data_IF_101001879615
#
_entry.id   IF_101001879615
#
_cell.length_a   1.000
_cell.length_b   1.000
_cell.length_c   1.000
_cell.angle_alpha   90.00
_cell.angle_beta   90.00
_cell.angle_gamma   90.00
#
_symmetry.space_group_name_H-M   'P 1'
#
loop_
_entity.id
_entity.type
_entity.pdbx_description
1 polymer ?
#
# COMPACT_ATOMS: atom_id res chain seq x y z
N UNK A 1 -0.71 14.14 -29.64
CA UNK A 1 -0.68 12.94 -28.60
C UNK A 1 -1.24 13.74 -27.07
N UNK A 2 -1.69 14.97 -26.95
CA UNK A 2 -2.91 15.68 -26.31
C UNK A 2 -4.42 15.11 -26.46
N UNK A 3 -4.48 15.13 -27.73
CA UNK A 3 -5.56 15.30 -28.63
C UNK A 3 -6.55 13.41 -27.54
N UNK A 4 -5.31 12.13 -28.08
CA UNK A 4 -6.03 10.94 -27.60
C UNK A 4 -6.39 10.70 -26.13
N UNK A 5 -5.76 11.61 -25.47
CA UNK A 5 -6.28 11.45 -23.80
C UNK A 5 -7.31 12.18 -23.70
N UNK A 6 -7.77 13.06 -24.33
CA UNK A 6 -9.18 13.98 -24.02
C UNK A 6 -10.31 13.39 -24.56
N UNK A 7 -10.64 12.37 -25.23
CA UNK A 7 -11.43 11.41 -25.95
C UNK A 7 -11.82 10.16 -24.38
N UNK A 8 -10.91 9.74 -24.08
CA UNK A 8 -11.63 8.94 -23.20
C UNK A 8 -11.62 8.92 -21.58
N UNK A 9 -12.01 10.46 -21.13
CA UNK A 9 -12.42 11.00 -19.86
C UNK A 9 -13.74 10.91 -19.88
N UNK A 10 -14.59 11.10 -20.96
CA UNK A 10 -15.99 10.94 -21.15
C UNK A 10 -16.78 9.82 -21.36
N UNK A 11 -16.43 8.41 -21.45
CA UNK A 11 -17.06 7.58 -21.64
C UNK A 11 -18.19 6.73 -20.57
N UNK A 12 -19.46 7.04 -20.35
CA UNK A 12 -20.18 6.42 -19.33
C UNK A 12 -20.28 4.69 -19.13
N UNK A 13 -20.25 4.64 -17.58
CA UNK A 13 -20.14 3.30 -17.57
C UNK A 13 -21.94 2.83 -17.37
N UNK A 14 -22.44 1.68 -18.45
CA UNK A 14 -23.64 1.61 -18.52
C UNK A 14 -23.57 -0.73 -17.84
N UNK A 15 -24.07 -0.35 -16.89
CA UNK A 15 -24.56 -1.81 -16.86
C UNK A 15 -23.84 -3.24 -17.07
N UNK A 16 -23.51 -4.01 -16.37
CA UNK A 16 -23.19 -5.63 -15.97
C UNK A 16 -24.39 -6.02 -15.20
N UNK A 17 -25.55 -6.87 -15.99
CA UNK A 17 -26.75 -7.87 -15.49
C UNK A 17 -26.02 -9.05 -15.08
N UNK A 18 -26.70 -8.69 -13.61
CA UNK A 18 -26.63 -10.32 -12.55
C UNK A 18 -27.89 -11.05 -12.53
N UNK A 19 -27.46 -12.02 -13.68
CA UNK A 19 -28.52 -13.39 -13.44
C UNK A 19 -27.46 -14.61 -14.39
N UNK A 20 -26.98 -15.32 -13.40
CA UNK A 20 -26.75 -16.78 -13.72
C UNK A 20 -26.76 -17.59 -12.47
N UNK A 21 -27.70 -18.27 -11.98
CA UNK A 21 -27.34 -19.43 -11.08
C UNK A 21 -26.44 -20.71 -12.02
N UNK A 22 -25.97 -21.32 -11.20
CA UNK A 22 -25.09 -22.58 -10.91
C UNK A 22 -26.45 -24.29 -11.30
N UNK A 23 -25.96 -25.30 -12.25
CA UNK A 23 -26.90 -25.69 -12.45
C UNK A 23 -26.63 -27.08 -11.06
N UNK A 24 -27.68 -27.89 -11.08
CA UNK A 24 -27.61 -28.91 -9.78
C UNK A 24 -27.16 -30.21 -9.86
N UNK A 25 -26.53 -30.93 -9.13
CA UNK A 25 -25.77 -32.21 -9.23
C UNK A 25 -27.15 -33.09 -8.61
N UNK A 26 -27.26 -34.18 -10.04
CA UNK A 26 -27.82 -35.54 -9.95
C UNK A 26 -27.18 -36.58 -8.79
N UNK A 27 -28.12 -37.19 -8.26
CA UNK A 27 -27.49 -38.26 -6.93
C UNK A 27 -27.56 -39.59 -8.21
N UNK A 28 -26.34 -40.12 -7.56
CA UNK A 28 -26.26 -41.48 -8.03
C UNK A 28 -25.94 -42.79 -6.77
N UNK A 29 -27.26 -43.66 -7.18
CA UNK A 29 -27.36 -44.78 -6.34
C UNK A 29 -26.37 -45.57 -5.44
N UNK A 30 -26.51 -46.22 -4.36
CA UNK A 30 -25.28 -47.15 -3.57
C UNK A 30 -25.40 -48.68 -4.31
N UNK A 31 -24.42 -48.94 -4.36
CA UNK A 31 -23.86 -50.18 -4.39
C UNK A 31 -23.77 -51.21 -3.20
N UNK A 32 -24.57 -52.79 -3.51
CA UNK A 32 -24.63 -53.35 -1.84
C UNK A 32 -23.08 -54.11 -1.50
N UNK A 33 -23.68 -54.21 0.39
CA UNK A 33 -22.53 -54.45 0.79
C UNK A 33 -22.16 -55.89 0.17
N UNK A 34 -21.03 -56.24 0.78
CA UNK A 34 -20.51 -57.72 1.15
C UNK A 34 -19.17 -58.08 2.20
N UNK A 35 -19.77 -59.00 3.16
CA UNK A 35 -19.60 -59.39 4.03
C UNK A 35 -18.45 -60.07 4.84
N UNK A 36 -17.49 -59.67 5.39
CA UNK A 36 -16.46 -60.66 5.74
C UNK A 36 -15.68 -60.33 7.00
N UNK A 37 -15.99 -60.77 8.18
CA UNK A 37 -15.13 -61.01 9.18
C UNK A 37 -14.48 -59.80 9.97
N UNK A 38 -14.53 -60.17 11.47
CA UNK A 38 -13.84 -58.71 12.22
C UNK A 38 -12.50 -59.10 12.49
N UNK A 39 -11.19 -58.76 12.62
CA UNK A 39 -9.91 -59.19 13.91
C UNK A 39 -10.00 -57.96 14.72
N UNK A 40 -9.03 -58.69 15.75
CA UNK A 40 -9.75 -57.83 17.19
C UNK A 40 -9.42 -56.54 17.52
N UNK A 41 -9.77 -55.63 18.10
CA UNK A 41 -9.24 -53.99 18.29
C UNK A 41 -7.80 -54.26 19.18
N UNK A 42 -6.52 -53.46 18.74
CA UNK A 42 -6.35 -52.91 19.86
C UNK A 42 -6.45 -51.66 20.17
N UNK A 43 -6.07 -51.15 21.43
CA UNK A 43 -6.65 -50.23 21.76
C UNK A 43 -5.54 -49.22 21.22
N UNK A 44 -6.06 -48.61 20.26
CA UNK A 44 -5.60 -47.12 19.68
C UNK A 44 -5.13 -45.58 20.57
N UNK A 45 -4.02 -45.71 21.00
CA UNK A 45 -3.45 -44.26 21.01
C UNK A 45 -4.09 -43.06 21.27
N UNK A 46 -4.46 -42.34 21.77
CA UNK A 46 -5.30 -40.89 21.95
C UNK A 46 -4.58 -40.18 20.71
N UNK A 47 -5.16 -40.02 19.41
CA UNK A 47 -5.13 -39.00 18.64
C UNK A 47 -5.17 -37.44 19.41
N UNK A 48 -3.68 -37.08 19.75
CA UNK A 48 -3.65 -35.65 20.15
C UNK A 48 -3.55 -34.88 18.47
N UNK A 49 -4.65 -33.97 18.29
CA UNK A 49 -5.00 -33.04 17.65
C UNK A 49 -3.43 -32.48 16.98
N UNK A 50 -2.63 -32.57 16.25
CA UNK A 50 -1.72 -32.16 15.64
C UNK A 50 -1.81 -30.78 15.54
N UNK A 51 -1.21 -30.29 16.71
CA UNK A 51 -1.23 -28.60 16.34
C UNK A 51 -0.04 -28.12 15.08
N UNK A 52 -0.30 -27.66 14.12
CA UNK A 52 0.46 -27.25 12.71
C UNK A 52 1.65 -26.75 13.65
N UNK A 53 2.98 -27.45 13.52
CA UNK A 53 4.00 -26.46 14.02
C UNK A 53 4.58 -25.31 13.81
N UNK A 54 4.94 -24.32 15.05
CA UNK A 54 4.67 -23.07 15.10
C UNK A 54 5.38 -21.81 13.84
N UNK A 55 6.09 -22.86 12.60
CA UNK A 55 7.18 -22.44 11.67
C UNK A 55 6.81 -22.92 10.44
N UNK A 56 4.88 -23.17 10.03
CA UNK A 56 4.32 -23.03 8.83
C UNK A 56 4.82 -21.51 7.92
N UNK A 57 5.90 -21.32 7.40
CA UNK A 57 6.36 -20.31 6.81
C UNK A 57 5.19 -20.35 5.57
N UNK A 58 4.60 -19.14 5.26
CA UNK A 58 3.99 -19.03 3.89
C UNK A 58 4.92 -19.32 2.70
N UNK A 59 4.39 -20.06 1.59
CA UNK A 59 5.22 -20.05 0.31
C UNK A 59 5.66 -18.77 -0.18
N UNK A 60 7.08 -18.47 0.49
CA UNK A 60 7.78 -17.21 0.25
C UNK A 60 8.69 -16.94 1.41
N UNK A 61 8.64 -17.46 2.50
CA UNK A 61 9.32 -17.55 3.84
C UNK A 61 9.14 -15.91 4.66
N UNK A 62 7.81 -15.09 3.91
CA UNK A 62 7.63 -14.15 4.84
C UNK A 62 7.17 -14.02 5.86
N UNK A 63 6.62 -15.81 6.55
CA UNK A 63 6.37 -15.78 8.03
C UNK A 63 4.92 -16.35 7.78
N UNK A 64 3.62 -16.37 8.88
CA UNK A 64 2.91 -17.12 8.62
C UNK A 64 1.72 -16.03 8.60
N UNK A 65 0.57 -16.38 7.56
CA UNK A 65 -0.38 -15.77 7.17
C UNK A 65 -1.19 -15.00 8.57
N UNK A 66 -2.20 -13.74 8.58
CA UNK A 66 -2.75 -13.18 9.24
C UNK A 66 -3.98 -14.28 10.10
N UNK A 67 -4.62 -14.76 8.68
CA UNK A 67 -5.69 -15.89 9.17
C UNK A 67 -5.23 -17.13 10.05
N UNK A 68 -4.17 -17.12 10.04
CA UNK A 68 -3.70 -18.66 10.25
C UNK A 68 -3.01 -18.37 11.58
N UNK A 69 -2.14 -17.36 11.94
CA UNK A 69 -2.27 -16.93 13.21
C UNK A 69 -3.16 -16.28 14.37
N UNK A 70 -4.25 -15.91 13.49
CA UNK A 70 -6.22 -15.93 14.58
C UNK A 70 -6.24 -16.83 14.59
N UNK A 71 -6.67 -17.78 13.81
CA UNK A 71 -6.74 -19.41 14.21
C UNK A 71 -6.18 -19.89 15.37
N UNK A 72 -4.95 -20.13 14.94
CA UNK A 72 -3.71 -20.70 15.97
C UNK A 72 -3.75 -19.92 17.19
N UNK A 73 -3.66 -18.93 17.47
CA UNK A 73 -4.10 -18.09 18.72
C UNK A 73 -5.53 -18.20 19.51
N UNK A 74 -6.66 -18.54 18.59
CA UNK A 74 -7.72 -18.66 18.95
C UNK A 74 -7.82 -19.89 19.21
N UNK A 75 -7.94 -21.02 19.26
CA UNK A 75 -7.50 -22.41 19.59
C UNK A 75 -6.49 -22.50 20.62
N UNK A 76 -5.67 -22.07 21.16
CA UNK A 76 -4.93 -21.85 21.78
C UNK A 76 -5.82 -20.89 23.34
N UNK A 77 -6.27 -20.10 22.92
CA UNK A 77 -6.93 -19.16 23.74
C UNK A 77 -8.29 -20.22 24.64
N UNK A 78 -7.85 -19.39 25.86
CA UNK A 78 -9.19 -19.87 27.27
C UNK A 78 -10.06 -18.67 26.98
N UNK A 79 -10.45 -17.88 25.85
CA UNK A 79 -11.76 -16.56 25.82
C UNK A 79 -11.77 -17.02 23.85
N UNK A 80 -10.78 -18.13 23.76
CA UNK A 80 -11.22 -18.40 22.02
C UNK A 80 -12.80 -18.74 21.57
N UNK A 81 -13.42 -19.82 22.21
CA UNK A 81 -14.53 -19.78 21.54
C UNK A 81 -16.12 -18.44 22.17
N UNK A 82 -15.68 -17.17 22.83
CA UNK A 82 -16.52 -16.65 23.67
C UNK A 82 -17.00 -15.47 22.03
N UNK A 83 -18.30 -15.57 22.36
CA UNK A 83 -19.11 -14.58 20.77
C UNK A 83 -18.40 -13.31 20.75
N UNK A 84 -18.01 -12.81 19.77
CA UNK A 84 -17.32 -11.68 19.65
C UNK A 84 -15.60 -11.87 19.59
N UNK A 85 -15.00 -12.67 20.13
CA UNK A 85 -13.44 -12.89 20.27
C UNK A 85 -13.29 -12.60 18.85
N UNK A 86 -11.73 -11.51 18.73
CA UNK A 86 -11.46 -10.59 18.04
C UNK A 86 -9.65 -10.50 18.43
N UNK A 87 -8.66 -10.55 17.89
CA UNK A 87 -7.68 -10.87 17.46
C UNK A 87 -7.16 -9.26 16.92
N UNK A 88 -6.31 -8.21 17.32
CA UNK A 88 -5.96 -6.90 16.74
C UNK A 88 -4.41 -7.47 17.09
N UNK A 89 -3.89 -6.86 16.05
CA UNK A 89 -2.37 -6.43 15.85
C UNK A 89 -1.93 -5.08 16.19
N UNK A 90 -0.98 -5.36 17.08
CA UNK A 90 -1.24 -3.15 17.77
C UNK A 90 0.12 -3.21 17.88
N UNK A 91 1.03 -2.09 16.92
CA UNK A 91 2.56 -1.26 17.89
C UNK A 91 2.09 -0.51 18.54
N UNK A 92 3.32 -0.51 19.30
CA UNK A 92 3.28 0.02 20.40
C UNK A 92 4.31 1.02 20.03
N UNK A 93 4.66 2.26 19.57
CA UNK A 93 5.78 3.24 19.71
C UNK A 93 5.50 4.22 20.87
N UNK A 94 7.05 4.47 20.95
CA UNK A 94 7.52 5.23 21.85
C UNK A 94 8.28 6.37 21.51
N UNK A 95 8.56 7.40 22.54
CA UNK A 95 9.65 8.24 22.02
C UNK A 95 9.99 9.46 20.78
N UNK A 96 8.97 8.99 19.57
CA UNK A 96 8.31 10.13 18.58
C UNK A 96 7.03 10.71 18.84
N UNK A 97 7.49 11.85 18.16
CA UNK A 97 6.06 12.89 18.33
C UNK A 97 5.25 12.31 17.29
N UNK A 98 4.09 11.54 18.39
CA UNK A 98 2.80 10.43 17.74
C UNK A 98 1.84 11.74 16.95
N UNK A 99 2.11 12.81 17.25
CA UNK A 99 0.50 13.71 16.73
C UNK A 99 1.11 14.64 15.37
N UNK A 100 2.55 14.49 14.82
CA UNK A 100 2.43 14.00 13.52
C UNK A 100 1.62 12.82 12.40
N UNK A 101 2.59 11.64 13.43
CA UNK A 101 1.87 10.80 12.57
C UNK A 101 0.44 10.34 12.70
N UNK A 102 -0.56 10.92 13.92
CA UNK A 102 -1.91 10.99 13.75
C UNK A 102 -2.80 12.16 12.69
N UNK A 103 -1.93 13.19 12.54
CA UNK A 103 -2.25 14.31 11.51
C UNK A 103 -2.07 13.48 9.83
N UNK A 104 -0.87 12.74 9.56
CA UNK A 104 -0.77 12.40 8.54
C UNK A 104 -1.75 11.38 7.64
N UNK A 105 -2.25 10.38 9.13
CA UNK A 105 -3.56 9.35 8.73
C UNK A 105 -4.84 9.65 9.06
N UNK A 106 -4.78 11.18 9.36
CA UNK A 106 -6.58 12.31 8.97
C UNK A 106 -6.00 12.06 7.61
N UNK A 107 -5.08 12.55 6.89
CA UNK A 107 -5.04 13.78 5.80
C UNK A 107 -4.82 12.24 4.65
N UNK A 108 -4.49 11.28 5.13
CA UNK A 108 -4.64 9.72 4.15
C UNK A 108 -6.00 9.75 3.94
N UNK A 109 -6.86 9.63 5.30
CA UNK A 109 -8.48 9.63 5.39
C UNK A 109 -8.92 10.03 4.27
N UNK A 110 -8.57 11.80 4.29
CA UNK A 110 -9.10 12.72 3.11
C UNK A 110 -9.06 12.69 2.21
N UNK A 111 -7.74 12.21 1.90
CA UNK A 111 -7.37 11.50 0.42
C UNK A 111 -8.38 10.64 -0.50
N UNK A 112 -8.37 9.48 0.40
CA UNK A 112 -9.13 7.95 0.48
C UNK A 112 -10.80 8.46 0.06
N UNK A 113 -11.03 9.63 0.80
CA UNK A 113 -12.64 9.90 0.75
C UNK A 113 -12.85 10.84 -0.62
N UNK A 114 -11.79 11.74 -0.55
CA UNK A 114 -11.82 12.21 -2.19
C UNK A 114 -11.68 11.51 -3.54
N UNK A 115 -10.93 10.56 -3.35
CA UNK A 115 -10.71 9.83 -4.53
C UNK A 115 -12.22 8.90 -4.80
N UNK A 116 -12.82 8.46 -3.52
CA UNK A 116 -14.17 7.74 -3.75
C UNK A 116 -15.44 8.62 -4.02
N UNK A 117 -15.11 10.19 -3.28
CA UNK A 117 -16.51 10.64 -3.97
C UNK A 117 -15.88 11.18 -5.23
N UNK A 118 -14.41 10.98 -6.00
CA UNK A 118 -14.92 11.37 -7.38
C UNK A 118 -14.63 10.28 -8.28
N UNK A 119 -15.00 8.92 -7.87
CA UNK A 119 -15.09 7.75 -8.47
C UNK A 119 -13.89 7.15 -9.15
N UNK A 120 -12.55 7.41 -8.52
CA UNK A 120 -11.78 7.06 -9.04
C UNK A 120 -11.18 5.73 -8.54
N UNK A 121 -10.64 4.70 -8.74
CA UNK A 121 -10.48 3.66 -8.17
C UNK A 121 -8.52 3.84 -7.34
N UNK A 122 -8.29 4.88 -7.01
CA UNK A 122 -7.33 5.28 -6.72
C UNK A 122 -7.22 4.37 -5.05
N UNK A 123 -5.89 4.07 -4.90
CA UNK A 123 -6.14 3.37 -3.20
C UNK A 123 -5.16 3.63 -2.64
N UNK A 124 -5.36 3.79 -1.55
CA UNK A 124 -5.17 4.44 0.34
C UNK A 124 -5.34 3.44 0.79
N UNK A 125 -4.32 3.19 1.83
CA UNK A 125 -5.13 2.52 3.13
C UNK A 125 -4.65 3.49 4.68
N UNK A 126 -5.58 4.15 4.92
CA UNK A 126 -5.19 4.90 6.21
C UNK A 126 -5.44 3.66 7.15
N UNK A 127 -4.92 3.66 8.73
CA UNK A 127 -4.32 2.68 9.00
C UNK A 127 -4.90 3.30 10.96
N UNK A 128 -5.14 2.41 11.90
CA UNK A 128 -5.84 3.31 13.13
C UNK A 128 -4.20 4.33 13.77
N UNK A 129 -4.37 5.28 14.56
CA UNK A 129 -3.46 5.33 15.03
C UNK A 129 -4.53 6.64 16.68
N UNK A 130 -3.98 5.77 17.65
CA UNK A 130 -4.17 6.36 19.15
C UNK A 130 -3.11 6.66 19.84
N UNK A 131 -2.88 8.20 19.58
CA UNK A 131 -2.05 8.95 20.36
C UNK A 131 -2.53 9.08 21.93
N UNK A 132 -1.24 7.94 22.86
CA UNK A 132 -2.20 8.46 23.91
C UNK A 132 -0.88 9.52 25.03
N UNK A 133 0.25 10.37 24.20
CA UNK A 133 0.43 11.31 25.00
C UNK A 133 1.14 11.74 23.32
N UNK A 134 1.87 13.17 23.64
CA UNK A 134 2.61 13.50 22.77
C UNK A 134 3.69 12.48 21.95
N UNK A 135 4.31 11.56 22.83
CA UNK A 135 5.57 10.66 22.81
C UNK A 135 5.22 9.26 22.23
N UNK A 136 3.55 9.53 22.69
CA UNK A 136 3.52 7.50 22.31
C UNK A 136 2.46 7.29 21.85
N UNK A 137 2.01 5.90 21.14
CA UNK A 137 0.82 5.94 20.52
C UNK A 137 0.45 4.54 20.40
N UNK A 138 -0.45 3.93 19.78
CA UNK A 138 -0.84 2.40 19.09
C UNK A 138 -1.30 2.77 17.85
N UNK A 139 -0.64 2.05 17.32
CA UNK A 139 -0.61 2.26 15.81
C UNK A 139 -1.20 0.88 15.40
N UNK A 140 -2.51 0.54 14.68
CA UNK A 140 -2.54 -0.65 14.08
C UNK A 140 -1.56 -1.41 13.48
N UNK A 141 -1.36 -2.45 13.27
CA UNK A 141 -0.20 -2.98 12.94
C UNK A 141 -0.91 -3.82 11.09
N UNK A 142 -0.26 -3.22 10.22
CA UNK A 142 -0.53 -3.68 8.48
C UNK A 142 -0.42 -5.56 8.90
N UNK A 143 -1.45 -5.92 8.42
CA UNK A 143 -1.02 -7.74 8.63
C UNK A 143 -1.00 -8.10 6.63
N UNK A 144 -0.08 -9.34 6.52
CA UNK A 144 0.27 -9.63 5.33
C UNK A 144 0.63 -8.61 4.52
N UNK A 145 1.41 -7.57 4.57
CA UNK A 145 2.23 -6.25 4.24
C UNK A 145 3.41 -6.10 4.64
N UNK A 146 4.43 -7.02 4.31
CA UNK A 146 5.75 -7.07 4.16
C UNK A 146 6.21 -5.90 3.88
N UNK A 147 8.04 -5.16 4.57
CA UNK A 147 8.01 -4.20 3.85
C UNK A 147 8.94 -4.57 2.37
N UNK A 148 8.70 -4.01 1.74
CA UNK A 148 9.76 -4.57 0.37
C UNK A 148 10.84 -4.66 0.61
N UNK A 149 12.09 -3.98 1.63
CA UNK A 149 12.94 -4.16 2.50
C UNK A 149 12.80 -5.70 2.57
N UNK A 150 12.08 -6.28 3.45
CA UNK A 150 11.96 -7.36 4.54
C UNK A 150 11.76 -8.83 2.67
N UNK A 151 10.94 -8.22 1.85
CA UNK A 151 10.63 -9.01 0.52
C UNK A 151 12.11 -9.17 0.06
N UNK A 152 12.77 -8.20 -0.03
CA UNK A 152 14.43 -8.48 -0.85
C UNK A 152 15.26 -9.05 0.24
N UNK A 153 15.10 -8.73 1.22
CA UNK A 153 16.01 -9.52 2.37
C UNK A 153 15.98 -10.91 2.69
N UNK A 154 14.90 -11.34 1.96
CA UNK A 154 14.38 -12.92 2.43
C UNK A 154 14.30 -13.78 1.24
N UNK A 155 14.56 -12.89 -0.01
CA UNK A 155 14.70 -13.31 -1.37
C UNK A 155 16.48 -13.35 -1.95
N UNK A 156 16.73 -14.49 -2.64
CA UNK A 156 17.68 -14.77 -3.42
C UNK A 156 18.48 -13.15 -3.38
N UNK A 157 19.67 -12.85 -3.18
CA UNK A 157 20.35 -12.10 -3.87
C UNK A 157 20.38 -11.32 -5.34
N UNK A 158 19.76 -10.18 -5.56
CA UNK A 158 19.45 -10.01 -6.50
C UNK A 158 17.74 -9.88 -6.82
N UNK A 159 17.08 -10.88 -6.42
CA UNK A 159 15.80 -10.73 -6.83
C UNK A 159 14.95 -9.55 -6.83
N UNK A 160 15.10 -9.17 -8.16
CA UNK A 160 14.28 -7.63 -8.35
C UNK A 160 12.34 -7.99 -7.81
N UNK A 161 11.85 -6.89 -7.97
CA UNK A 161 10.48 -6.62 -7.54
C UNK A 161 9.42 -7.60 -8.47
N UNK A 162 10.35 -7.07 -9.50
CA UNK A 162 8.94 -8.00 -10.94
C UNK A 162 9.05 -9.31 -10.49
N UNK A 163 10.36 -9.95 -10.56
CA UNK A 163 10.97 -11.77 -10.18
C UNK A 163 9.82 -11.73 -8.88
N UNK A 164 10.09 -11.39 -7.74
CA UNK A 164 8.69 -11.03 -6.74
C UNK A 164 7.33 -11.06 -7.01
N UNK A 165 6.62 -10.43 -8.16
CA UNK A 165 5.50 -10.23 -8.37
C UNK A 165 5.17 -11.76 -9.45
N UNK A 166 6.15 -12.15 -9.88
CA UNK A 166 6.10 -13.36 -10.76
C UNK A 166 6.01 -14.23 -9.79
N UNK A 167 6.87 -14.85 -9.09
CA UNK A 167 6.20 -15.61 -8.20
C UNK A 167 5.42 -15.67 -7.03
N UNK A 168 5.02 -14.55 -6.69
CA UNK A 168 3.60 -14.71 -5.74
C UNK A 168 2.52 -14.76 -6.57
N UNK A 169 2.46 -14.22 -7.78
CA UNK A 169 0.84 -13.77 -8.32
C UNK A 169 0.75 -14.84 -9.58
N UNK A 170 1.70 -15.53 -10.15
CA UNK A 170 2.05 -16.08 -11.20
C UNK A 170 3.08 -15.49 -12.72
N UNK A 171 2.30 -15.86 -13.37
CA UNK A 171 3.59 -15.45 -14.62
C UNK A 171 2.50 -13.89 -15.22
N UNK A 172 3.11 -13.29 -16.38
CA UNK A 172 2.51 -12.30 -17.00
C UNK A 172 1.72 -12.75 -17.54
N UNK A 173 0.43 -11.98 -17.33
CA UNK A 173 -0.72 -11.82 -18.43
C UNK A 173 -2.03 -12.81 -17.18
N UNK A 174 -1.66 -13.63 -16.65
CA UNK A 174 -2.67 -14.52 -15.90
C UNK A 174 -3.42 -13.67 -14.87
N UNK A 175 -4.47 -13.97 -14.82
CA UNK A 175 -5.84 -13.10 -14.21
C UNK A 175 -5.37 -12.40 -12.79
N UNK A 176 -4.83 -13.25 -12.19
CA UNK A 176 -4.07 -12.74 -10.69
C UNK A 176 -2.71 -12.13 -10.56
N UNK A 177 -1.80 -12.25 -11.62
CA UNK A 177 -0.96 -11.26 -12.29
C UNK A 177 -1.76 -9.85 -12.34
N UNK A 178 -2.39 -9.73 -13.79
CA UNK A 178 -2.60 -8.43 -13.67
C UNK A 178 -3.53 -7.80 -12.74
N UNK A 179 -4.66 -9.00 -11.54
CA UNK A 179 -5.18 -8.08 -10.44
C UNK A 179 -4.04 -6.96 -9.90
N UNK A 180 -2.81 -8.29 -9.21
CA UNK A 180 -2.11 -7.65 -8.48
C UNK A 180 -1.57 -6.46 -9.12
N UNK A 181 -1.05 -6.57 -10.28
CA UNK A 181 -0.61 -5.42 -11.27
C UNK A 181 -1.47 -4.50 -11.38
N UNK A 182 -2.24 -4.32 -11.17
CA UNK A 182 -3.70 -3.32 -11.13
C UNK A 182 -3.50 -2.57 -9.81
N UNK A 183 -3.75 -3.06 -8.83
CA UNK A 183 -3.70 -3.26 -7.01
C UNK A 183 -2.58 -2.33 -7.10
N UNK A 184 -1.13 -2.65 -7.56
CA UNK A 184 0.26 -1.92 -7.44
C UNK A 184 -0.21 -0.32 -8.14
N UNK A 185 -0.48 -0.01 -9.56
CA UNK A 185 -0.46 1.18 -10.19
C UNK A 185 -1.42 1.79 -9.26
N UNK A 186 -3.05 1.52 -9.16
CA UNK A 186 -3.41 2.52 -8.07
C UNK A 186 -3.46 2.44 -6.87
N UNK A 187 -2.81 1.85 -6.50
CA UNK A 187 -2.11 2.16 -5.13
C UNK A 187 -0.57 3.09 -4.95
N UNK A 188 0.46 3.06 -5.93
CA UNK A 188 1.47 3.53 -6.49
C UNK A 188 0.89 5.40 -6.44
N UNK A 189 -0.17 5.08 -7.69
CA UNK A 189 -0.61 6.71 -8.05
C UNK A 189 -1.07 7.64 -6.75
N UNK A 190 -1.91 6.74 -5.79
CA UNK A 190 -2.97 7.16 -4.71
C UNK A 190 -1.99 7.93 -3.74
N UNK A 191 -0.42 7.15 -3.27
CA UNK A 191 0.43 7.31 -2.69
C UNK A 191 1.41 8.31 -3.30
N UNK A 192 1.74 8.13 -4.55
CA UNK A 192 2.41 9.54 -5.66
C UNK A 192 1.74 10.64 -5.38
N UNK A 193 0.81 10.80 -5.21
CA UNK A 193 0.43 12.30 -5.60
C UNK A 193 0.25 12.84 -3.60
N UNK A 194 -0.58 11.83 -3.05
CA UNK A 194 -0.07 12.37 -1.10
C UNK A 194 1.17 12.38 -1.32
N UNK A 195 1.97 12.06 -1.32
CA UNK A 195 3.67 12.17 -1.03
C UNK A 195 4.03 13.35 -1.58
N UNK A 196 3.53 13.88 -2.43
CA UNK A 196 3.89 15.22 -3.36
C UNK A 196 3.00 16.01 -2.41
N UNK A 197 1.81 16.15 -2.31
CA UNK A 197 1.25 16.86 -1.83
C UNK A 197 1.25 17.35 -0.34
N UNK A 198 1.59 16.52 0.37
CA UNK A 198 2.03 16.63 1.80
C UNK A 198 4.11 16.47 2.14
N UNK A 199 4.46 16.54 1.15
CA UNK A 199 5.96 16.21 1.36
C UNK A 199 6.79 15.35 1.83
N UNK A 200 5.77 14.03 2.41
CA UNK A 200 6.04 12.87 2.67
C UNK A 200 7.86 12.43 2.22
N UNK A 201 8.78 12.51 3.15
CA UNK A 201 9.98 12.59 3.04
C UNK A 201 10.22 10.89 3.26
N UNK A 202 11.64 10.95 3.56
CA UNK A 202 12.13 9.17 3.98
C UNK A 202 11.62 8.14 3.46
N UNK A 203 11.38 7.93 2.22
CA UNK A 203 10.58 7.24 1.35
C UNK A 203 11.49 5.96 0.78
N UNK A 204 11.94 5.10 1.33
CA UNK A 204 12.67 4.08 1.54
C UNK A 204 11.87 2.94 1.28
N UNK A 205 12.32 1.65 0.86
CA UNK A 205 12.02 0.00 0.88
C UNK A 205 11.71 -0.58 1.83
N UNK A 206 11.51 0.60 3.27
CA UNK A 206 11.65 -0.01 5.03
C UNK A 206 10.46 0.53 5.06
N UNK A 207 9.28 1.92 4.75
CA UNK A 207 8.54 2.25 5.02
C UNK A 207 7.37 2.41 3.76
N UNK A 208 7.80 1.46 2.91
CA UNK A 208 7.02 0.72 2.40
C UNK A 208 6.74 -0.70 2.11
N UNK A 209 5.09 -0.57 2.29
CA UNK A 209 5.41 -2.14 2.84
C UNK A 209 3.95 -2.29 1.25
N UNK A 210 4.19 -3.90 0.87
CA UNK A 210 3.34 -4.26 -0.11
C UNK A 210 2.67 -5.90 -0.35
N UNK A 211 1.23 -5.41 0.44
CA UNK A 211 0.22 -6.25 0.76
C UNK A 211 -0.15 -7.39 -0.77
N UNK A 212 -0.28 -8.73 0.24
CA UNK A 212 -0.15 -10.13 -0.16
C UNK A 212 -1.35 -9.95 -1.45
N UNK A 213 -2.11 -8.99 -1.33
CA UNK A 213 -2.74 -8.78 -3.33
C UNK A 213 -2.05 -7.80 -3.69
N UNK A 214 -1.18 -7.07 -3.79
CA UNK A 214 -0.31 -5.73 -4.84
C UNK A 214 -0.32 -4.83 -4.34
N UNK A 215 -1.13 -4.16 -3.63
CA UNK A 215 -1.32 -2.90 -3.04
C UNK A 215 0.02 -2.46 -2.62
N UNK A 216 0.68 -1.34 -2.89
CA UNK A 216 1.88 -0.40 -1.75
C UNK A 216 1.19 -0.26 -0.62
N UNK A 217 1.75 -0.02 0.28
CA UNK A 217 1.44 0.88 1.87
C UNK A 217 2.37 1.75 2.33
N UNK A 218 2.16 3.14 2.12
CA UNK A 218 3.06 4.08 2.93
C UNK A 218 2.73 3.77 4.70
N UNK A 219 3.61 3.84 5.02
CA UNK A 219 3.91 3.90 6.80
C UNK A 219 5.06 4.79 7.08
N UNK A 220 5.01 5.25 8.37
CA UNK A 220 5.68 5.69 8.87
C UNK A 220 5.74 7.50 8.30
N UNK A 221 5.12 8.24 9.24
CA UNK A 221 5.01 9.70 8.35
C UNK A 221 5.38 10.61 9.40
N UNK A 222 6.49 10.28 9.75
CA UNK A 222 7.55 11.06 11.02
C UNK A 222 8.45 12.83 10.10
N UNK A 223 8.58 12.47 8.78
CA UNK A 223 9.12 13.42 8.06
C UNK A 223 8.22 13.27 6.53
N UNK A 224 7.12 15.08 7.40
CA UNK A 224 6.05 15.40 6.03
C UNK A 224 6.45 16.70 6.47
N UNK A 225 5.59 17.49 5.08
CA UNK A 225 5.66 19.47 5.24
C UNK A 225 6.98 19.78 5.42
N UNK A 226 7.45 20.42 6.15
CA UNK A 226 8.62 20.97 6.52
C UNK A 226 9.86 20.61 7.14
N UNK A 227 9.60 19.30 8.10
CA UNK A 227 10.30 18.11 8.04
C UNK A 227 10.86 17.58 7.54
N UNK A 228 12.60 16.92 7.85
CA UNK A 228 13.57 16.37 6.93
C UNK A 228 14.29 15.30 7.65
N UNK A 229 14.79 14.00 7.55
CA UNK A 229 15.61 13.57 7.50
C UNK A 229 17.21 14.19 8.11
N UNK A 230 18.04 14.42 9.40
CA UNK A 230 19.17 15.21 9.43
C UNK A 230 19.65 16.33 9.35
N UNK A 231 18.05 17.28 9.06
CA UNK A 231 17.81 18.50 8.85
C UNK A 231 18.49 18.90 7.32
N UNK A 232 19.11 18.24 6.47
CA UNK A 232 19.30 18.60 5.20
C UNK A 232 18.30 18.05 4.14
N UNK A 233 17.84 18.76 3.17
CA UNK A 233 16.74 18.08 2.10
C UNK A 233 17.44 17.35 1.01
N UNK A 234 17.87 16.11 1.57
CA UNK A 234 18.49 15.42 0.51
C UNK A 234 17.25 14.61 -0.60
N UNK A 235 15.97 14.96 -0.65
CA UNK A 235 15.33 14.38 -1.48
C UNK A 235 14.83 15.10 -2.47
N UNK A 236 15.68 14.99 -3.49
CA UNK A 236 15.05 16.03 -4.87
C UNK A 236 13.92 15.52 -5.67
N UNK A 237 13.49 14.38 -5.93
CA UNK A 237 12.44 13.83 -6.23
C UNK A 237 10.94 13.84 -5.62
N UNK A 238 9.89 14.49 -6.34
CA UNK A 238 8.49 14.50 -5.77
C UNK A 238 8.20 13.49 -5.06
N UNK A 239 8.25 12.13 -5.77
CA UNK A 239 7.78 10.96 -4.93
C UNK A 239 8.55 9.68 -5.56
N UNK A 240 8.76 8.38 -4.74
CA UNK A 240 9.28 6.98 -5.25
C UNK A 240 8.98 6.76 -6.22
N UNK A 241 9.66 6.90 -7.48
CA UNK A 241 9.27 6.01 -8.47
C UNK A 241 10.51 4.76 -9.12
N UNK A 242 10.89 4.02 -8.89
CA UNK A 242 11.82 3.21 -8.99
C UNK A 242 12.11 2.39 -10.62
N UNK A 243 12.93 2.40 -11.05
CA UNK A 243 13.28 1.26 -12.09
C UNK A 243 12.65 -0.36 -11.50
N UNK A 244 12.72 -0.29 -10.84
CA UNK A 244 11.44 -1.96 -10.25
C UNK A 244 10.39 -1.57 -9.76
N UNK A 245 9.85 -0.65 -9.68
CA UNK A 245 8.63 0.11 -10.18
C UNK A 245 7.95 0.30 -11.58
N UNK A 246 9.16 0.49 -12.28
CA UNK A 246 8.62 0.68 -14.01
C UNK A 246 8.37 -1.20 -14.14
N UNK A 247 9.50 -1.47 -13.96
CA UNK A 247 9.73 -3.40 -14.19
C UNK A 247 8.53 -4.06 -14.16
N UNK A 248 7.75 -4.02 -12.41
CA UNK A 248 6.72 -4.47 -12.14
C UNK A 248 5.29 -4.04 -13.42
N UNK A 249 5.51 -2.73 -13.79
CA UNK A 249 4.31 -2.31 -14.84
C UNK A 249 4.93 -2.46 -16.22
N UNK A 250 5.80 -3.72 -16.49
CA UNK A 250 5.80 -4.03 -17.83
C UNK A 250 6.86 -2.52 -18.80
N UNK A 251 7.31 -1.68 -18.08
CA UNK A 251 7.70 -0.72 -18.83
C UNK A 251 9.33 -0.59 -18.89
N UNK A 252 10.22 -0.36 -19.90
CA UNK A 252 11.13 -0.96 -20.11
C UNK A 252 11.93 0.54 -19.79
N UNK A 253 13.45 0.37 -19.67
CA UNK A 253 14.69 1.34 -19.73
C UNK A 253 14.71 2.28 -21.29
N UNK A 254 13.95 1.60 -22.60
CA UNK A 254 14.02 1.71 -23.66
C UNK A 254 12.86 3.21 -24.15
N UNK A 255 11.87 3.27 -23.08
CA UNK A 255 10.97 4.29 -23.35
C UNK A 255 9.78 4.28 -23.60
N UNK A 256 9.19 2.68 -24.17
CA UNK A 256 8.09 2.55 -24.67
C UNK A 256 7.22 2.34 -23.37
N UNK A 257 6.03 3.42 -23.37
CA UNK A 257 5.26 3.21 -22.10
C UNK A 257 4.68 1.98 -22.67
N UNK A 258 4.10 1.36 -21.32
CA UNK A 258 3.05 0.01 -21.36
C UNK A 258 1.81 0.69 -20.91
N UNK A 259 0.85 -0.67 -21.13
CA UNK A 259 -0.31 -0.03 -20.91
C UNK A 259 -0.52 0.19 -19.29
N UNK A 260 -0.01 -0.70 -18.47
CA UNK A 260 -0.28 -0.29 -17.05
C UNK A 260 0.32 1.34 -16.48
N UNK A 261 1.92 1.77 -17.03
CA UNK A 261 2.01 2.69 -16.49
C UNK A 261 1.47 4.05 -17.48
N UNK A 262 0.87 3.78 -18.67
CA UNK A 262 0.02 4.97 -19.33
C UNK A 262 -1.29 5.03 -18.18
N UNK A 263 -2.06 3.65 -17.42
CA UNK A 263 -2.81 3.95 -16.43
C UNK A 263 -2.10 4.86 -15.79
N UNK A 264 -1.01 4.34 -14.73
CA UNK A 264 -0.25 4.93 -13.77
C UNK A 264 -0.72 6.65 -13.93
N UNK A 265 0.04 7.21 -15.06
CA UNK A 265 -0.24 8.39 -15.83
C UNK A 265 -1.40 9.15 -15.38
N UNK A 266 -2.55 8.58 -15.93
CA UNK A 266 -3.63 8.81 -16.14
C UNK A 266 -4.46 9.01 -14.59
N UNK A 267 -4.23 7.94 -13.95
CA UNK A 267 -4.58 7.79 -12.53
C UNK A 267 -4.17 9.33 -11.67
N UNK A 268 -2.61 9.32 -11.78
CA UNK A 268 -1.95 10.25 -11.01
C UNK A 268 -2.30 11.91 -11.62
N UNK A 269 -2.71 12.34 -12.81
CA UNK A 269 -3.41 13.24 -13.40
C UNK A 269 -4.99 13.82 -12.56
N UNK A 270 -5.72 12.27 -13.27
CA UNK A 270 -7.01 12.22 -12.58
C UNK A 270 -7.47 12.66 -11.25
N UNK A 271 -6.42 11.86 -10.38
CA UNK A 271 -6.25 11.70 -8.72
C UNK A 271 -6.02 13.05 -8.63
N UNK A 272 -4.82 14.09 -9.09
CA UNK A 272 -4.12 14.83 -8.69
C UNK A 272 -5.23 16.08 -9.06
N UNK A 273 -5.83 16.38 -9.74
CA UNK A 273 -6.90 17.58 -10.35
C UNK A 273 -7.93 17.11 -9.35
N UNK A 274 -8.24 16.29 -9.05
CA UNK A 274 -9.50 15.37 -8.19
C UNK A 274 -9.24 16.17 -6.55
N UNK A 275 -8.02 15.83 -5.74
CA UNK A 275 -7.77 16.39 -5.21
C UNK A 275 -7.77 17.74 -4.43
N UNK A 276 -7.25 18.27 -5.80
CA UNK A 276 -7.02 19.85 -6.10
C UNK A 276 -7.98 20.68 -6.29
N UNK A 277 -9.33 20.28 -6.67
CA UNK A 277 -10.76 20.73 -6.20
C UNK A 277 -11.07 20.85 -5.25
N UNK A 278 -10.40 19.85 -3.80
CA UNK A 278 -10.49 19.57 -2.22
C UNK A 278 -9.55 20.77 -1.65
N UNK A 279 -8.78 21.07 -2.32
CA UNK A 279 -7.97 21.83 -1.96
C UNK A 279 -7.60 21.82 -0.35
N UNK A 280 -8.96 23.10 -0.12
CA UNK A 280 -9.21 23.64 1.40
C UNK A 280 -9.59 22.80 2.26
N UNK A 281 -10.25 21.93 1.89
CA UNK A 281 -10.17 20.66 2.70
C UNK A 281 -9.06 20.25 3.66
N UNK A 282 -8.21 19.89 3.05
CA UNK A 282 -6.71 19.21 3.49
C UNK A 282 -5.87 20.78 3.72
N UNK A 283 -6.01 21.94 3.63
CA UNK A 283 -5.09 22.81 3.93
C UNK A 283 -5.96 23.27 5.13
N UNK A 284 -6.45 23.34 5.59
CA UNK A 284 -8.05 23.73 6.92
C UNK A 284 -7.49 22.77 7.84
N UNK A 285 -7.67 21.38 7.43
CA UNK A 285 -6.80 20.45 8.49
C UNK A 285 -5.50 20.84 8.97
N UNK A 286 -4.53 20.84 8.05
CA UNK A 286 -3.21 21.10 8.69
C UNK A 286 -3.09 22.71 8.96
N UNK A 287 -3.79 23.69 8.78
CA UNK A 287 -4.28 24.65 9.55
C UNK A 287 -4.25 24.72 10.73
N UNK A 288 -5.33 24.26 10.61
CA UNK A 288 -5.64 23.91 12.74
C UNK A 288 -4.15 23.31 13.66
N UNK A 289 -3.72 22.66 12.91
CA UNK A 289 -2.69 22.28 13.43
C UNK A 289 -1.39 23.11 13.95
N UNK A 290 -1.30 23.93 13.57
CA UNK A 290 0.05 24.83 12.83
C UNK A 290 0.60 25.41 14.13
N UNK A 291 -0.54 25.59 14.59
CA UNK A 291 0.00 25.74 17.00
C UNK A 291 0.30 24.73 17.32
N UNK A 292 0.12 23.34 17.05
CA UNK A 292 0.20 22.34 17.71
C UNK A 292 1.79 22.37 18.41
N UNK A 293 2.31 22.91 17.93
CA UNK A 293 4.36 22.76 18.18
C UNK A 293 4.73 21.74 17.48
N UNK A 294 4.23 21.02 17.27
CA UNK A 294 4.70 19.72 15.56
C UNK A 294 5.73 20.26 15.29
N UNK A 295 6.71 19.46 14.95
CA UNK A 295 7.91 19.29 14.01
C UNK A 295 7.96 20.36 13.18
N UNK A 296 6.83 18.83 12.18
CA UNK A 296 6.06 19.32 10.48
C UNK A 296 5.71 21.55 10.05
N UNK A 297 5.75 22.01 12.03
CA UNK A 297 5.37 23.50 11.45
C UNK A 297 6.42 24.22 12.13
N UNK A 298 7.46 23.75 11.92
CA UNK A 298 8.79 24.69 12.46
C UNK A 298 9.21 25.78 10.93
N UNK A 299 8.80 26.13 9.78
CA UNK A 299 8.79 26.66 9.40
C UNK A 299 7.98 27.84 9.36
N UNK A 300 6.48 27.59 10.45
CA UNK A 300 5.76 28.57 10.83
C UNK A 300 4.80 28.92 9.33
N UNK A 301 4.59 29.84 9.16
CA UNK A 301 3.32 30.32 7.88
C UNK A 301 4.16 30.01 6.50
N UNK A 302 5.05 29.56 6.44
CA UNK A 302 5.91 29.25 5.15
C UNK A 302 5.05 27.67 4.90
N UNK A 303 5.11 26.68 5.65
CA UNK A 303 4.25 25.55 5.58
C UNK A 303 3.37 25.55 4.95
N UNK A 304 2.14 26.51 5.41
CA UNK A 304 0.85 26.53 4.79
C UNK A 304 1.22 26.98 3.12
N UNK A 305 1.80 28.24 2.93
CA UNK A 305 2.18 28.87 1.70
C UNK A 305 3.02 27.84 0.81
N UNK A 306 3.68 27.02 1.01
CA UNK A 306 4.31 25.88 0.51
C UNK A 306 3.42 25.16 0.06
N UNK A 307 2.67 24.04 1.05
CA UNK A 307 1.46 23.91 0.85
C UNK A 307 0.15 24.00 -0.20
N UNK A 308 -0.19 25.46 0.04
CA UNK A 308 -0.82 26.04 -1.24
C UNK A 308 -0.69 25.98 -2.69
N UNK A 309 0.62 26.09 -2.86
CA UNK A 309 1.67 26.33 -3.92
C UNK A 309 1.80 25.00 -4.77
N UNK A 310 1.73 23.95 -4.12
CA UNK A 310 1.29 22.36 -4.49
C UNK A 310 0.28 22.05 -5.07
N UNK A 311 -0.87 22.46 -4.64
CA UNK A 311 -1.81 22.42 -5.60
C UNK A 311 -2.37 23.40 -6.75
N UNK A 312 -0.90 24.22 -7.21
CA UNK A 312 -1.31 25.23 -8.36
C UNK A 312 -2.65 25.73 -8.33
N UNK A 313 -3.29 26.80 -7.86
CA UNK A 313 -4.82 26.44 -8.07
C UNK A 313 -4.77 27.74 -8.91
N UNK A 314 -3.73 28.78 -9.56
CA UNK A 314 -3.94 29.68 -10.31
C UNK A 314 -3.31 28.87 -12.04
N UNK A 315 -3.36 27.72 -11.96
CA UNK A 315 -2.93 27.11 -13.02
C UNK A 315 -4.38 26.97 -13.70
N UNK A 316 -4.36 26.27 -14.82
CA UNK A 316 -4.96 25.44 -15.70
C UNK A 316 -5.23 23.86 -15.71
N UNK A 317 -6.54 23.65 -16.08
CA UNK A 317 -6.37 21.85 -16.09
C UNK A 317 -5.30 21.50 -17.29
N UNK A 318 -4.86 21.99 -18.15
CA UNK A 318 -4.11 21.56 -19.43
C UNK A 318 -2.75 21.55 -18.34
N UNK A 319 -2.14 23.03 -17.91
CA UNK A 319 -1.46 22.99 -17.28
C UNK A 319 -0.69 22.45 -16.05
N UNK A 320 -2.19 21.93 -14.98
CA UNK A 320 -1.81 20.55 -14.21
C UNK A 320 -1.39 19.60 -15.03
N UNK A 321 -2.24 19.15 -15.93
CA UNK A 321 -1.58 17.75 -16.78
C UNK A 321 0.03 17.49 -16.93
N UNK A 322 0.38 19.25 -17.91
CA UNK A 322 1.81 19.02 -17.45
C UNK A 322 3.05 18.78 -16.72
N UNK A 323 2.16 19.87 -15.85
CA UNK A 323 2.83 19.27 -14.11
C UNK A 323 3.02 17.94 -13.82
N UNK A 324 2.27 17.45 -13.82
CA UNK A 324 1.81 16.01 -13.52
C UNK A 324 2.92 15.23 -13.96
N UNK A 325 2.80 15.25 -15.53
CA UNK A 325 3.64 14.84 -16.67
C UNK A 325 5.29 14.78 -16.12
N UNK A 326 5.44 16.11 -15.54
CA UNK A 326 6.81 16.99 -15.34
C UNK A 326 7.20 16.10 -13.96
N UNK A 327 6.83 15.96 -13.10
CA UNK A 327 6.78 15.65 -12.20
C UNK A 327 7.11 13.97 -11.66
N UNK A 328 6.52 13.42 -13.14
CA UNK A 328 6.58 11.66 -13.60
C UNK A 328 7.80 11.39 -13.98
N UNK A 329 8.34 12.63 -14.86
CA UNK A 329 9.51 12.29 -15.38
C UNK A 329 10.86 12.70 -14.71
N UNK A 330 10.60 13.65 -13.96
CA UNK A 330 11.75 13.86 -12.82
C UNK A 330 11.97 12.74 -12.07
N UNK A 331 10.74 12.06 -11.35
CA UNK A 331 10.72 11.04 -10.32
C UNK A 331 11.36 9.81 -11.55
N UNK A 332 11.50 9.81 -12.29
CA UNK A 332 12.23 8.51 -12.96
C UNK A 332 13.31 8.88 -13.19
N UNK A 333 13.87 9.73 -13.91
CA UNK A 333 15.30 10.55 -13.60
C UNK A 333 16.35 10.95 -12.66
N UNK A 334 15.57 10.86 -11.09
CA UNK A 334 15.86 10.74 -10.01
C UNK A 334 17.39 9.81 -9.86
N UNK A 335 18.65 9.88 -10.06
CA UNK A 335 19.69 9.70 -9.80
C UNK A 335 19.75 9.76 -8.21
N UNK A 336 18.73 10.96 -7.72
CA UNK A 336 18.77 10.64 -5.98
C UNK A 336 18.09 9.47 -4.97
N UNK A 337 17.12 9.55 -5.45
CA UNK A 337 16.74 8.17 -5.18
C UNK A 337 17.00 6.62 -4.98
N UNK A 338 18.22 6.89 -6.05
CA UNK A 338 19.34 5.68 -5.59
C UNK A 338 20.47 5.58 -4.89
N UNK A 339 20.82 7.04 -4.78
CA UNK A 339 21.78 7.81 -4.07
C UNK A 339 21.35 7.83 -2.58
N UNK A 340 19.75 8.05 -2.41
CA UNK A 340 19.19 7.67 -1.02
C UNK A 340 19.25 6.21 -0.61
N UNK A 341 18.64 5.44 -1.19
CA UNK A 341 18.70 4.11 -1.63
C UNK A 341 19.91 3.06 -0.67
N UNK A 342 21.10 3.81 -1.46
CA UNK A 342 22.29 3.57 -1.49
C UNK A 342 22.72 3.74 0.34
N UNK A 343 22.14 5.27 0.37
CA UNK A 343 22.76 5.67 1.79
C UNK A 343 22.08 4.50 2.49
N UNK A 344 21.01 4.60 2.59
CA UNK A 344 20.20 3.82 3.50
C UNK A 344 20.77 2.07 3.55
N UNK A 345 21.21 1.89 2.85
CA UNK A 345 21.88 0.34 2.47
C UNK A 345 22.65 0.95 3.02
N UNK A 346 23.79 1.47 3.33
CA UNK A 346 25.10 1.23 3.54
C UNK A 346 25.28 1.69 5.32
N UNK A 347 24.45 2.94 5.32
CA UNK A 347 24.10 2.85 6.90
C UNK A 347 23.33 1.90 7.89
N UNK A 348 21.99 2.01 7.31
CA UNK A 348 20.67 1.13 7.86
C UNK A 348 20.31 -0.39 7.20
N UNK A 349 21.37 -0.66 6.33
CA UNK A 349 21.13 -1.87 6.02
C UNK A 349 19.80 -2.09 5.05
N UNK A 350 19.38 -1.20 4.72
CA UNK A 350 17.93 -1.60 4.21
C UNK A 350 18.24 -1.35 2.39
N UNK A 351 18.01 -2.71 1.92
CA UNK A 351 18.01 -3.49 0.45
C UNK A 351 16.88 -2.54 -0.58
#
# INVERSE_FOLDING_TARGET
MAEAIHHEIHAPLEALDATAAPPALTPTRPRSADASRPAPLEPGSPTTPQIPSPWKRSAGGLGEKWCDKVERVRSSSPYGTLPGWSLKPVIIKAGDNCRQELLAIQLTQQFRQIYRESGLPLWIRPFEVIAQSTTSAFIEAVTDAPSIHAIKSRAPRGTSLRQHFEARFGAPGQPRFRQAQRNFVESLAGYSILTYILQVKDRHNGNILLHDDGHLIHIDFNFMLSTSPGGINFESSPFKLTREYLEVMDSDDTGAASEAFNYYKVLCIQGYLSVRKHAERIVQLVEMMSASGCPCFKAGPKVLQNLRRRFNMECTEEQCVEIMLGLISDSMDAWCTRQYDFYQRVLNGIL
#
